data_IF_368752546051
#
_entry.id   IF_368752546051
#
_cell.length_a   1.000
_cell.length_b   1.000
_cell.length_c   1.000
_cell.angle_alpha   90.00
_cell.angle_beta   90.00
_cell.angle_gamma   90.00
#
_symmetry.space_group_name_H-M   'P 1'
#
loop_
_entity.id
_entity.type
_entity.pdbx_description
1 polymer ?
#
# COMPACT_ATOMS: atom_id res chain seq x y z
N UNK A 1 -51.63 6.31 35.95
CA UNK A 1 -50.35 5.76 36.63
C UNK A 1 -49.04 6.61 36.51
N UNK A 2 -49.06 7.14 38.20
CA UNK A 2 -48.47 8.65 37.99
C UNK A 2 -46.42 8.49 37.97
N UNK A 3 -46.15 8.83 37.41
CA UNK A 3 -44.53 8.94 37.59
C UNK A 3 -43.72 9.50 38.47
N UNK A 4 -42.93 9.08 39.30
CA UNK A 4 -42.45 9.83 40.65
C UNK A 4 -41.43 10.73 40.37
N UNK A 5 -41.88 12.29 41.17
CA UNK A 5 -40.97 13.05 41.16
C UNK A 5 -39.71 13.18 42.14
N UNK A 6 -38.34 12.88 41.47
CA UNK A 6 -37.16 13.00 42.37
C UNK A 6 -37.15 14.61 42.59
N UNK A 7 -36.75 14.56 44.40
CA UNK A 7 -36.77 15.68 44.63
C UNK A 7 -35.16 15.37 45.35
N UNK A 8 -34.54 16.76 44.73
CA UNK A 8 -32.61 16.78 45.08
C UNK A 8 -32.74 17.21 46.75
N UNK A 9 -32.51 15.62 47.24
CA UNK A 9 -32.00 15.90 49.00
C UNK A 9 -30.56 15.48 48.85
N UNK A 10 -29.72 17.05 49.27
CA UNK A 10 -28.31 16.72 49.55
C UNK A 10 -28.25 16.65 51.03
N UNK A 11 -27.59 15.21 51.40
CA UNK A 11 -27.19 14.87 52.77
C UNK A 11 -25.35 15.36 53.37
N UNK A 12 -25.66 16.70 54.26
CA UNK A 12 -24.30 17.19 54.50
C UNK A 12 -23.92 16.31 56.10
N UNK A 13 -22.93 15.24 55.76
CA UNK A 13 -22.11 14.57 57.12
C UNK A 13 -22.04 15.82 58.02
N UNK A 14 -22.59 15.35 59.50
CA UNK A 14 -22.56 16.09 60.81
C UNK A 14 -21.58 15.92 61.08
N UNK A 15 -20.52 16.74 62.01
CA UNK A 15 -19.35 16.35 63.04
C UNK A 15 -20.23 15.83 64.36
N UNK A 16 -19.53 14.60 64.38
CA UNK A 16 -19.51 14.26 65.86
C UNK A 16 -20.69 14.70 67.11
N UNK A 17 -21.69 13.25 66.73
CA UNK A 17 -22.75 13.51 68.23
C UNK A 17 -24.25 14.59 67.46
N UNK A 18 -24.44 14.42 66.39
CA UNK A 18 -25.56 15.07 66.64
C UNK A 18 -26.70 14.43 65.51
N UNK A 19 -28.03 13.69 66.03
CA UNK A 19 -28.85 13.75 64.51
C UNK A 19 -28.89 14.54 63.40
N UNK A 20 -29.46 14.07 62.35
CA UNK A 20 -29.28 15.29 60.79
C UNK A 20 -30.81 15.55 60.97
N UNK A 21 -30.69 17.07 61.15
CA UNK A 21 -32.19 18.11 60.99
C UNK A 21 -32.48 18.38 59.09
N UNK A 22 -33.66 18.40 59.45
CA UNK A 22 -33.82 18.49 57.58
C UNK A 22 -34.13 20.26 58.04
N UNK A 23 -33.33 20.49 56.41
CA UNK A 23 -33.83 22.31 56.74
C UNK A 23 -34.81 22.53 55.83
N UNK A 24 -35.88 23.29 55.51
CA UNK A 24 -36.64 23.72 54.39
C UNK A 24 -36.19 24.87 54.05
N UNK A 25 -35.49 25.49 53.19
CA UNK A 25 -35.82 26.74 53.06
C UNK A 25 -36.64 27.31 51.93
N UNK A 26 -37.56 28.50 52.64
CA UNK A 26 -38.37 29.19 52.40
C UNK A 26 -37.95 29.96 51.44
N UNK A 27 -38.72 30.54 50.54
CA UNK A 27 -38.54 31.77 49.92
C UNK A 27 -38.52 33.17 50.46
N UNK A 28 -37.96 33.86 50.53
CA UNK A 28 -38.15 35.19 51.22
C UNK A 28 -37.43 36.13 49.97
N UNK A 29 -39.02 37.18 49.23
CA UNK A 29 -38.71 37.49 47.88
C UNK A 29 -38.02 39.08 48.51
N UNK A 30 -36.61 39.26 48.05
CA UNK A 30 -35.90 40.75 48.22
C UNK A 30 -35.89 40.61 47.10
N UNK A 31 -36.22 42.04 46.66
CA UNK A 31 -35.73 42.81 45.15
C UNK A 31 -34.21 42.98 44.95
N UNK A 32 -33.52 42.08 43.87
CA UNK A 32 -32.19 42.05 43.41
C UNK A 32 -31.81 43.24 43.23
N UNK A 33 -30.79 44.25 43.43
CA UNK A 33 -30.29 44.82 42.91
C UNK A 33 -29.27 44.35 41.53
N UNK A 34 -29.98 45.13 40.26
CA UNK A 34 -29.05 44.41 39.45
C UNK A 34 -27.57 45.38 39.59
N UNK A 35 -26.93 44.35 39.63
CA UNK A 35 -25.33 44.29 39.00
C UNK A 35 -25.06 44.84 38.08
N UNK A 36 -24.15 45.87 37.66
CA UNK A 36 -24.07 46.50 36.26
C UNK A 36 -22.78 45.17 35.87
N UNK A 37 -22.96 44.39 34.35
CA UNK A 37 -22.30 43.55 33.84
C UNK A 37 -21.40 44.03 32.73
N UNK A 38 -19.93 43.99 32.66
CA UNK A 38 -19.76 44.19 31.27
C UNK A 38 -20.37 43.33 30.27
N UNK A 39 -20.49 44.48 29.21
CA UNK A 39 -20.82 43.91 27.43
C UNK A 39 -19.93 43.14 27.21
N UNK A 40 -20.58 41.99 26.61
CA UNK A 40 -20.13 41.16 25.49
C UNK A 40 -19.62 41.48 24.59
N UNK A 41 -18.29 41.85 23.92
CA UNK A 41 -17.97 42.10 22.58
C UNK A 41 -18.50 40.99 21.24
N UNK A 42 -17.96 39.74 21.56
CA UNK A 42 -18.68 39.08 20.33
C UNK A 42 -20.03 38.11 20.92
N UNK A 43 -20.83 39.03 21.45
CA UNK A 43 -22.16 38.44 21.69
C UNK A 43 -22.56 37.94 20.28
N UNK A 44 -23.56 37.20 20.27
CA UNK A 44 -24.47 37.26 18.93
C UNK A 44 -25.18 38.12 19.34
N UNK A 45 -25.97 38.22 17.89
CA UNK A 45 -27.03 39.50 17.26
C UNK A 45 -28.56 39.09 17.99
N UNK A 46 -29.12 38.02 17.93
CA UNK A 46 -29.91 37.61 19.34
C UNK A 46 -29.68 38.16 20.66
N UNK A 47 -28.78 38.23 20.95
CA UNK A 47 -28.67 38.52 22.67
C UNK A 47 -28.47 40.28 22.59
N UNK A 48 -27.50 40.58 21.82
CA UNK A 48 -27.64 41.88 21.74
C UNK A 48 -28.77 42.46 21.12
N UNK A 49 -29.53 42.78 20.74
CA UNK A 49 -31.09 42.93 20.30
C UNK A 49 -31.47 42.61 21.38
N UNK A 50 -31.72 41.68 22.07
CA UNK A 50 -32.53 41.84 23.57
C UNK A 50 -31.77 42.14 24.61
N UNK A 51 -30.85 42.81 24.26
CA UNK A 51 -29.88 43.55 25.69
C UNK A 51 -28.97 42.82 26.80
N UNK A 52 -29.01 41.26 26.71
CA UNK A 52 -29.00 39.93 27.52
C UNK A 52 -27.87 39.68 27.08
N UNK A 53 -26.81 39.25 28.20
CA UNK A 53 -25.31 38.65 28.36
C UNK A 53 -25.32 37.40 27.35
N UNK A 54 -24.80 37.54 26.35
CA UNK A 54 -24.46 35.94 25.90
C UNK A 54 -23.25 35.64 26.07
N UNK A 55 -23.32 34.44 26.37
CA UNK A 55 -21.96 33.29 27.20
C UNK A 55 -20.85 33.51 26.05
N UNK A 56 -20.80 33.63 24.08
CA UNK A 56 -19.98 33.95 23.55
C UNK A 56 -19.92 31.69 23.05
N UNK A 57 -20.85 31.60 23.23
CA UNK A 57 -20.77 29.94 22.42
C UNK A 57 -21.17 29.98 21.30
N UNK A 58 -21.28 29.35 20.56
CA UNK A 58 -22.28 29.14 19.40
C UNK A 58 -22.99 27.44 19.21
N UNK A 59 -24.18 27.35 19.00
CA UNK A 59 -25.08 28.38 19.55
C UNK A 59 -25.07 28.89 21.10
N UNK A 60 -25.10 29.98 21.59
CA UNK A 60 -25.00 30.07 23.06
C UNK A 60 -25.98 29.73 23.53
N UNK A 61 -26.20 29.69 25.28
CA UNK A 61 -26.88 29.24 25.58
C UNK A 61 -28.51 29.45 25.83
N UNK A 62 -28.42 31.48 26.28
CA UNK A 62 -29.28 31.87 25.93
C UNK A 62 -30.35 31.84 24.32
N UNK A 63 -29.94 31.24 23.30
CA UNK A 63 -30.43 31.03 21.84
C UNK A 63 -30.98 29.95 21.92
N UNK A 64 -29.93 28.66 22.54
CA UNK A 64 -30.50 27.15 22.72
C UNK A 64 -31.76 26.98 23.14
N UNK A 65 -32.16 28.09 24.83
CA UNK A 65 -32.83 28.07 26.02
C UNK A 65 -34.50 27.98 25.30
N UNK A 66 -34.01 29.21 24.00
CA UNK A 66 -35.31 29.65 23.36
C UNK A 66 -35.55 29.06 21.61
N UNK A 67 -34.81 28.03 21.37
CA UNK A 67 -35.01 27.99 19.71
C UNK A 67 -34.40 28.68 18.87
N UNK A 68 -33.93 29.46 19.24
CA UNK A 68 -33.80 30.77 18.32
C UNK A 68 -32.19 30.90 17.59
N UNK A 69 -32.47 31.18 16.24
CA UNK A 69 -31.54 31.38 15.46
C UNK A 69 -30.31 32.26 16.13
N UNK A 70 -28.69 31.80 16.82
CA UNK A 70 -27.43 31.81 17.18
C UNK A 70 -26.35 32.50 15.76
N UNK A 71 -26.79 34.28 16.00
CA UNK A 71 -25.72 34.39 14.61
C UNK A 71 -24.59 34.90 15.39
N UNK A 72 -23.74 34.98 14.93
CA UNK A 72 -21.96 35.88 15.37
C UNK A 72 -21.55 36.52 14.08
N UNK A 73 -21.05 37.49 14.04
CA UNK A 73 -20.93 38.15 12.81
C UNK A 73 -19.63 38.19 12.43
N UNK A 74 -18.54 37.16 13.02
CA UNK A 74 -17.09 36.75 12.76
C UNK A 74 -16.93 35.19 12.79
N UNK A 75 -17.79 34.36 12.84
CA UNK A 75 -17.67 33.00 12.50
C UNK A 75 -18.55 32.71 10.60
N UNK A 76 -17.68 32.78 9.76
CA UNK A 76 -17.95 32.54 8.59
C UNK A 76 -18.15 30.77 8.59
N UNK A 77 -18.74 29.97 9.47
CA UNK A 77 -19.16 28.31 9.52
C UNK A 77 -19.53 28.03 8.56
N UNK A 78 -19.23 27.66 7.68
CA UNK A 78 -20.28 26.76 6.77
C UNK A 78 -20.96 25.88 7.74
N UNK A 79 -22.10 25.86 7.87
CA UNK A 79 -23.06 25.31 8.72
C UNK A 79 -23.25 24.35 7.39
N UNK A 80 -22.74 23.07 7.62
CA UNK A 80 -23.31 21.53 7.49
C UNK A 80 -23.97 21.89 8.23
N UNK A 81 -25.57 21.13 7.40
CA UNK A 81 -27.04 21.17 8.67
C UNK A 81 -26.66 19.66 9.17
N UNK A 82 -25.82 19.79 10.39
CA UNK A 82 -25.75 18.54 10.95
C UNK A 82 -27.36 18.11 11.72
N UNK A 83 -27.79 17.34 10.71
CA UNK A 83 -29.18 16.31 11.23
C UNK A 83 -28.34 16.00 12.52
N UNK A 84 -29.21 16.06 13.40
CA UNK A 84 -28.63 15.28 14.42
C UNK A 84 -29.58 13.91 14.34
N UNK A 85 -28.65 12.81 12.96
CA UNK A 85 -29.41 11.64 13.29
C UNK A 85 -28.81 11.07 15.34
N UNK A 86 -29.75 10.63 15.55
CA UNK A 86 -29.47 9.89 16.71
C UNK A 86 -27.85 9.03 16.33
N UNK A 87 -27.20 9.17 17.44
CA UNK A 87 -26.02 8.65 17.50
C UNK A 87 -26.64 7.47 17.75
N UNK A 88 -26.72 6.36 16.78
CA UNK A 88 -26.57 4.69 17.46
C UNK A 88 -25.52 4.84 17.87
N UNK A 89 -25.53 4.14 19.51
CA UNK A 89 -24.17 4.17 20.00
C UNK A 89 -23.22 3.00 19.65
N UNK A 90 -22.27 3.80 19.05
CA UNK A 90 -21.14 2.86 18.37
C UNK A 90 -21.23 1.44 18.82
N UNK A 91 -21.21 0.61 18.39
CA UNK A 91 -21.18 -0.95 19.12
C UNK A 91 -19.94 -1.07 19.41
N UNK A 92 -19.56 -1.27 20.81
CA UNK A 92 -18.07 -0.96 21.52
C UNK A 92 -16.97 -2.43 20.24
N UNK A 93 -18.15 -2.96 19.97
CA UNK A 93 -17.28 -4.29 18.85
C UNK A 93 -17.99 -4.08 17.42
N UNK A 94 -16.41 -3.60 16.32
CA UNK A 94 -17.30 -4.15 15.04
C UNK A 94 -17.16 -5.44 14.71
N UNK A 95 -18.12 -5.72 14.89
CA UNK A 95 -18.62 -7.40 14.33
C UNK A 95 -17.88 -7.85 13.30
N UNK A 96 -18.03 -6.51 12.14
CA UNK A 96 -17.51 -6.72 10.52
C UNK A 96 -15.61 -7.08 10.27
N UNK A 97 -15.09 -5.88 12.22
CA UNK A 97 -13.95 -6.20 11.81
C UNK A 97 -13.22 -7.54 12.82
N UNK A 98 -13.98 -7.75 13.42
CA UNK A 98 -14.32 -9.43 14.12
C UNK A 98 -13.78 -10.23 13.09
N UNK A 99 -14.91 -10.67 12.08
CA UNK A 99 -15.45 -11.49 11.50
C UNK A 99 -14.26 -11.46 10.21
N UNK A 100 -13.78 -10.37 9.95
CA UNK A 100 -12.57 -10.03 8.95
C UNK A 100 -11.59 -10.72 9.42
N UNK A 101 -11.16 -9.86 10.39
CA UNK A 101 -9.62 -10.07 11.27
C UNK A 101 -9.48 -11.95 11.52
N UNK A 102 -10.95 -12.49 11.65
CA UNK A 102 -10.85 -13.92 11.77
C UNK A 102 -10.56 -14.70 10.36
N UNK A 103 -11.35 -14.72 9.79
CA UNK A 103 -11.03 -14.94 8.26
C UNK A 103 -9.51 -14.73 7.57
N UNK A 104 -8.48 -13.35 8.23
CA UNK A 104 -7.46 -12.90 8.05
C UNK A 104 -6.66 -14.09 8.55
N UNK A 105 -6.65 -14.93 9.91
CA UNK A 105 -6.28 -15.40 10.38
C UNK A 105 -6.41 -17.04 10.03
N UNK A 106 -7.56 -17.35 9.78
CA UNK A 106 -8.16 -18.79 9.02
C UNK A 106 -7.62 -19.26 7.89
N UNK A 107 -7.80 -18.31 6.92
CA UNK A 107 -7.92 -18.61 5.51
C UNK A 107 -6.85 -17.35 4.82
N UNK A 108 -7.49 -16.00 4.97
CA UNK A 108 -6.48 -15.17 3.89
C UNK A 108 -4.77 -14.60 3.95
N UNK A 109 -4.11 -14.86 5.12
CA UNK A 109 -2.89 -15.35 4.94
C UNK A 109 -2.08 -16.02 4.36
N UNK A 110 -2.39 -17.67 4.82
CA UNK A 110 -2.36 -18.44 3.91
C UNK A 110 -2.28 -18.47 2.46
N UNK A 111 -3.06 -17.66 2.15
CA UNK A 111 -3.08 -17.53 0.90
C UNK A 111 -2.11 -16.50 -0.58
N UNK A 112 -1.27 -15.86 0.76
CA UNK A 112 -0.45 -14.82 0.62
C UNK A 112 1.16 -15.21 0.23
N UNK A 113 1.62 -14.86 -0.80
CA UNK A 113 3.37 -14.96 -0.72
C UNK A 113 3.92 -14.48 0.55
N UNK A 114 5.00 -15.29 0.89
CA UNK A 114 5.79 -14.93 2.33
C UNK A 114 5.17 -15.04 3.70
N UNK A 115 4.87 -16.09 3.23
CA UNK A 115 3.44 -16.87 5.12
C UNK A 115 4.95 -16.72 5.91
N UNK A 116 5.96 -16.42 5.98
CA UNK A 116 6.97 -16.23 7.49
C UNK A 116 6.42 -14.68 7.91
N UNK A 117 6.10 -13.68 7.05
CA UNK A 117 6.00 -12.51 7.53
C UNK A 117 5.12 -12.37 8.08
N UNK A 118 4.00 -12.68 7.80
CA UNK A 118 2.37 -12.35 8.31
C UNK A 118 2.39 -12.31 9.76
N UNK A 119 2.52 -13.58 10.66
CA UNK A 119 2.51 -13.28 11.90
C UNK A 119 3.38 -11.95 12.55
N UNK A 120 4.35 -11.70 12.15
CA UNK A 120 4.56 -10.65 12.46
C UNK A 120 4.12 -9.08 12.33
N UNK A 121 3.84 -9.26 11.46
CA UNK A 121 2.85 -8.11 10.56
C UNK A 121 1.26 -7.92 11.50
N UNK A 122 0.82 -9.40 11.51
CA UNK A 122 -0.12 -9.27 12.56
C UNK A 122 -0.25 -8.60 14.25
N UNK A 123 1.15 -8.88 14.42
CA UNK A 123 1.35 -8.86 16.30
C UNK A 123 1.41 -7.19 15.74
N UNK A 124 2.31 -6.79 14.81
CA UNK A 124 1.96 -5.00 14.52
C UNK A 124 0.60 -4.60 14.68
N UNK A 125 0.01 -5.42 14.09
CA UNK A 125 -1.62 -5.10 13.95
C UNK A 125 -2.12 -4.14 15.24
N UNK A 126 -1.90 -5.21 16.26
CA UNK A 126 -2.40 -5.07 17.80
C UNK A 126 -2.03 -3.25 18.24
N UNK A 127 -1.09 -2.45 17.62
CA UNK A 127 -0.29 -1.06 17.87
C UNK A 127 -0.54 -0.65 17.39
N UNK A 128 -0.65 -0.30 15.67
CA UNK A 128 -0.74 0.16 14.25
C UNK A 128 -1.39 -0.07 14.03
N UNK A 129 -3.10 1.20 13.86
CA UNK A 129 -4.04 1.50 13.03
C UNK A 129 -3.79 1.06 11.56
N UNK A 130 -2.84 1.68 11.13
CA UNK A 130 -2.44 1.23 9.76
C UNK A 130 -2.15 -0.30 9.39
N UNK A 131 -1.83 -0.95 10.02
CA UNK A 131 -1.23 -2.52 9.98
C UNK A 131 -2.46 -3.28 9.92
N UNK A 132 -3.81 -2.88 11.01
CA UNK A 132 -4.78 -3.52 11.17
C UNK A 132 -5.59 -2.77 10.37
N UNK A 133 -5.93 -1.89 9.26
CA UNK A 133 -6.65 -1.29 8.73
C UNK A 133 -6.32 -2.23 7.04
N UNK A 134 -5.14 -2.11 6.91
CA UNK A 134 -4.68 -3.20 5.50
C UNK A 134 -4.96 -4.55 5.95
N UNK A 135 -4.92 -5.18 6.68
CA UNK A 135 -5.09 -6.45 7.11
C UNK A 135 -6.95 -6.97 7.17
N UNK A 136 -7.70 -6.21 7.63
CA UNK A 136 -8.79 -6.54 7.23
C UNK A 136 -9.54 -5.78 5.92
N UNK A 137 -8.52 -4.97 5.00
CA UNK A 137 -8.84 -4.36 3.64
C UNK A 137 -8.58 -5.82 2.90
N UNK A 138 -7.38 -6.24 2.97
CA UNK A 138 -6.94 -7.46 2.27
C UNK A 138 -8.14 -8.98 2.67
N UNK A 139 -8.27 -8.92 3.66
CA UNK A 139 -9.35 -9.92 4.22
C UNK A 139 -11.08 -9.16 3.81
N UNK A 140 -11.42 -8.30 3.26
CA UNK A 140 -12.45 -8.00 2.93
C UNK A 140 -12.61 -8.46 1.18
N UNK A 141 -11.05 -7.86 0.59
CA UNK A 141 -11.16 -8.10 -0.45
C UNK A 141 -11.35 -9.70 -1.06
N UNK A 142 -10.63 -10.67 0.03
CA UNK A 142 -10.53 -12.24 0.23
C UNK A 142 -11.82 -12.50 0.15
N UNK A 143 -12.90 -11.90 0.72
CA UNK A 143 -14.08 -12.46 1.06
C UNK A 143 -14.68 -11.67 0.13
N UNK A 144 -14.98 -10.94 -0.67
CA UNK A 144 -15.31 -10.68 -1.75
C UNK A 144 -15.12 -11.10 -3.25
N UNK A 145 -14.31 -12.35 -3.47
CA UNK A 145 -13.79 -13.05 -4.14
C UNK A 145 -14.28 -14.14 -4.03
N UNK A 146 -14.54 -14.99 -2.73
CA UNK A 146 -15.25 -15.52 -2.21
C UNK A 146 -16.82 -15.71 -2.35
N UNK A 147 -17.74 -14.52 -2.31
CA UNK A 147 -18.66 -14.27 -1.90
C UNK A 147 -18.58 -12.98 -3.00
N UNK A 148 -18.84 -13.20 -3.94
CA UNK A 148 -19.27 -12.23 -4.90
C UNK A 148 -20.53 -11.59 -4.54
N UNK A 149 -21.35 -12.24 -4.48
CA UNK A 149 -22.90 -12.02 -4.22
C UNK A 149 -23.12 -10.88 -3.27
N UNK A 150 -22.27 -11.17 -1.98
CA UNK A 150 -22.43 -10.50 -0.75
C UNK A 150 -21.68 -8.98 -1.02
N UNK A 151 -22.64 -7.54 -1.03
CA UNK A 151 -22.03 -6.21 -1.39
C UNK A 151 -21.39 -5.86 -0.14
N UNK A 152 -21.36 -6.61 0.87
CA UNK A 152 -20.93 -6.03 2.60
C UNK A 152 -19.72 -5.95 2.05
N UNK A 153 -19.02 -6.96 1.37
CA UNK A 153 -17.37 -7.28 1.82
C UNK A 153 -16.95 -6.06 0.77
N UNK A 154 -17.43 -6.12 -0.18
CA UNK A 154 -17.05 -4.76 -1.59
C UNK A 154 -16.66 -3.78 -0.50
N UNK A 155 -18.24 -3.53 -0.23
CA UNK A 155 -18.74 -2.11 0.14
C UNK A 155 -16.78 -1.83 1.82
N UNK A 156 -17.39 -2.87 2.55
CA UNK A 156 -16.13 -2.60 3.52
C UNK A 156 -14.56 -2.50 2.90
N UNK A 157 -14.43 -3.19 1.99
CA UNK A 157 -12.70 -2.96 1.27
C UNK A 157 -12.37 -1.36 0.84
N UNK A 158 -13.74 -1.10 -0.25
CA UNK A 158 -13.59 0.43 -0.45
C UNK A 158 -13.47 1.19 0.64
N UNK A 159 -14.12 1.19 2.20
CA UNK A 159 -13.82 2.11 2.79
C UNK A 159 -12.37 1.64 3.86
N UNK A 160 -12.31 0.63 4.04
CA UNK A 160 -11.19 0.03 4.70
C UNK A 160 -9.54 0.72 3.57
N UNK A 161 -9.43 0.25 2.07
CA UNK A 161 -8.65 0.66 1.47
C UNK A 161 -8.46 2.54 1.62
N UNK A 162 -9.74 3.22 1.77
CA UNK A 162 -9.35 4.46 1.89
C UNK A 162 -8.70 4.97 3.36
N UNK A 163 -9.27 4.18 4.06
CA UNK A 163 -8.30 4.51 5.40
C UNK A 163 -7.46 3.63 5.44
N UNK A 164 -7.03 3.24 4.82
CA UNK A 164 -5.07 2.31 5.04
C UNK A 164 -4.73 3.25 4.06
N UNK A 165 -4.47 3.83 3.23
CA UNK A 165 -3.95 4.88 2.63
C UNK A 165 -3.93 6.05 3.12
N UNK A 166 -4.82 6.18 3.74
CA UNK A 166 -4.73 7.78 4.42
C UNK A 166 -3.78 7.61 6.07
N UNK A 167 -3.84 6.51 6.81
CA UNK A 167 -3.35 6.16 7.94
C UNK A 167 -1.91 5.59 7.92
N UNK A 168 -1.51 4.65 6.49
CA UNK A 168 -0.14 4.68 5.94
C UNK A 168 0.25 6.02 5.30
N UNK A 169 -0.10 7.01 4.59
CA UNK A 169 0.69 8.23 4.24
C UNK A 169 0.91 9.18 5.31
N UNK A 170 0.46 8.90 6.62
CA UNK A 170 0.70 9.54 7.82
C UNK A 170 1.83 8.98 8.59
N UNK A 171 2.03 7.67 8.19
CA UNK A 171 3.12 7.17 8.66
C UNK A 171 4.32 7.26 8.14
N UNK A 172 3.84 6.93 6.92
CA UNK A 172 5.25 6.89 5.81
C UNK A 172 6.12 8.66 5.97
N UNK A 173 5.71 9.56 6.57
CA UNK A 173 5.92 10.81 6.65
C UNK A 173 6.73 11.04 8.16
N UNK A 174 6.51 9.74 8.97
CA UNK A 174 7.55 9.83 10.38
C UNK A 174 8.90 8.83 10.00
N UNK A 175 9.73 9.34 10.68
CA UNK A 175 11.52 8.59 10.97
C UNK A 175 11.47 7.40 11.07
N UNK A 176 11.81 6.42 10.11
CA UNK A 176 12.46 5.05 10.04
C UNK A 176 13.27 4.71 11.26
N UNK A 177 12.42 3.83 11.94
CA UNK A 177 13.13 3.41 12.98
C UNK A 177 13.08 1.61 13.05
N UNK A 178 13.92 1.32 14.08
CA UNK A 178 13.37 0.06 14.30
C UNK A 178 12.41 -0.77 14.83
N UNK A 179 11.30 0.07 15.27
CA UNK A 179 10.27 -0.25 15.88
C UNK A 179 9.19 -0.09 14.98
N UNK A 180 9.07 0.51 13.51
CA UNK A 180 8.20 1.07 12.38
C UNK A 180 8.43 0.34 11.99
N UNK A 181 9.32 0.07 11.22
CA UNK A 181 10.11 -0.60 9.55
C UNK A 181 9.58 -1.67 9.56
N UNK A 182 9.34 -3.08 10.48
CA UNK A 182 8.32 -4.01 10.19
C UNK A 182 7.07 -3.33 9.30
N UNK A 183 6.54 -2.90 10.30
CA UNK A 183 5.00 -2.66 10.02
C UNK A 183 4.81 -1.60 8.79
N UNK A 184 5.87 -0.46 8.82
CA UNK A 184 5.95 0.30 7.48
C UNK A 184 5.38 -1.03 6.02
N UNK A 185 6.35 -2.12 6.31
CA UNK A 185 6.84 -2.44 4.99
C UNK A 185 5.67 -3.97 4.95
N UNK A 186 5.36 -4.37 5.62
CA UNK A 186 4.45 -5.15 5.54
C UNK A 186 2.98 -5.00 5.44
N UNK A 187 3.09 -3.48 5.44
CA UNK A 187 1.57 -2.80 5.23
C UNK A 187 1.98 -2.37 3.47
N UNK A 188 3.27 -1.74 3.20
CA UNK A 188 3.53 -1.52 1.78
C UNK A 188 3.21 -3.18 0.84
N UNK A 189 3.61 -3.71 1.33
CA UNK A 189 3.03 -5.55 0.76
C UNK A 189 1.19 -5.72 0.40
N UNK A 190 0.70 -5.62 1.81
CA UNK A 190 -0.57 -5.29 1.96
C UNK A 190 -1.17 -4.54 0.91
N UNK A 191 -0.92 -3.37 0.81
CA UNK A 191 -1.12 -2.57 -0.26
C UNK A 191 -0.88 -2.81 -1.24
N UNK A 192 0.18 -3.57 -2.15
CA UNK A 192 1.11 -3.96 -3.14
C UNK A 192 -0.42 -5.25 -3.41
N UNK A 193 -0.80 -6.30 -2.75
CA UNK A 193 -1.96 -6.84 -2.83
C UNK A 193 -3.44 -6.37 -3.25
N UNK A 194 -3.36 -5.16 -2.39
CA UNK A 194 -4.74 -4.31 -3.02
C UNK A 194 -5.04 -3.93 -3.72
N UNK A 195 -3.71 -3.56 -4.65
CA UNK A 195 -3.62 -2.72 -5.92
C UNK A 195 -3.71 -3.98 -6.97
N UNK A 196 -2.96 -5.44 -7.07
CA UNK A 196 -3.20 -6.54 -7.33
C UNK A 196 -4.79 -6.84 -7.85
N UNK A 197 -5.25 -6.57 -6.58
CA UNK A 197 -7.12 -6.94 -7.07
C UNK A 197 -7.62 -5.70 -7.61
N UNK A 198 -7.58 -4.48 -6.93
CA UNK A 198 -8.07 -3.32 -7.93
C UNK A 198 -8.22 -3.06 -9.07
N UNK A 199 -9.33 -2.95 -9.61
CA UNK A 199 -9.70 -2.98 -11.71
C UNK A 199 -10.55 -1.80 -11.46
N UNK A 200 -10.85 -0.74 -10.30
CA UNK A 200 -11.58 0.08 -10.12
C UNK A 200 -10.98 1.16 -11.70
N UNK A 201 -10.24 1.13 -11.64
CA UNK A 201 -9.58 2.08 -12.68
C UNK A 201 -10.07 1.86 -14.17
N UNK A 202 -10.51 0.26 -14.57
CA UNK A 202 -11.24 0.01 -15.96
C UNK A 202 -12.65 0.79 -16.18
N UNK A 203 -13.41 1.21 -14.76
CA UNK A 203 -14.43 1.65 -15.00
C UNK A 203 -14.87 2.52 -15.91
N UNK A 204 -15.76 2.38 -16.85
CA UNK A 204 -16.42 4.20 -17.44
C UNK A 204 -15.05 4.31 -18.48
N UNK A 205 -14.25 3.70 -18.70
CA UNK A 205 -13.02 3.32 -20.05
C UNK A 205 -13.82 3.29 -21.08
N UNK A 206 -13.67 3.61 -22.58
CA UNK A 206 -13.69 2.91 -23.74
C UNK A 206 -12.42 2.71 -24.41
N UNK A 207 -11.31 2.84 -23.33
CA UNK A 207 -9.98 2.23 -24.52
C UNK A 207 -9.36 2.07 -23.03
N UNK A 208 -8.27 1.23 -23.41
CA UNK A 208 -7.73 0.79 -22.40
C UNK A 208 -6.34 2.23 -21.71
N UNK A 209 -6.36 2.28 -21.12
CA UNK A 209 -5.27 3.83 -19.94
C UNK A 209 -4.92 2.89 -18.72
N UNK A 210 -3.78 2.48 -18.95
CA UNK A 210 -2.94 1.97 -17.96
C UNK A 210 -2.43 3.17 -17.33
N UNK A 211 -2.20 4.37 -17.18
CA UNK A 211 -1.55 5.65 -16.77
C UNK A 211 -2.63 5.55 -15.37
N UNK A 212 -3.71 5.01 -15.06
CA UNK A 212 -4.48 5.01 -14.09
C UNK A 212 -4.49 3.51 -13.39
N UNK A 213 -3.52 2.75 -13.94
CA UNK A 213 -3.34 1.47 -12.85
C UNK A 213 -1.88 1.53 -11.72
N UNK A 214 -2.76 1.91 -10.90
CA UNK A 214 -2.23 1.69 -9.49
C UNK A 214 -1.31 0.95 -9.24
N UNK A 215 -1.08 0.00 -9.57
CA UNK A 215 -0.32 -1.34 -9.64
C UNK A 215 1.10 -1.33 -9.98
N UNK A 216 1.11 -0.22 -11.03
CA UNK A 216 2.52 0.13 -11.47
C UNK A 216 3.31 1.06 -11.43
N UNK A 217 2.30 1.95 -10.53
CA UNK A 217 2.41 3.63 -9.71
C UNK A 217 3.08 3.66 -8.47
N UNK A 218 2.16 2.70 -7.66
CA UNK A 218 2.64 2.71 -6.36
C UNK A 218 4.03 1.53 -5.87
N UNK A 219 4.34 0.95 -6.77
CA UNK A 219 5.53 -0.02 -6.99
C UNK A 219 6.93 1.20 -6.41
N UNK A 220 7.57 2.04 -6.63
CA UNK A 220 8.49 2.46 -6.87
C UNK A 220 8.73 3.17 -5.19
N UNK A 221 7.46 3.49 -4.71
CA UNK A 221 7.38 3.76 -3.14
C UNK A 221 8.00 2.46 -2.43
N UNK A 222 7.14 1.37 -2.89
CA UNK A 222 7.49 0.37 -2.22
C UNK A 222 9.53 -0.39 -2.53
N UNK A 223 9.80 0.18 -3.22
CA UNK A 223 11.15 -0.09 -3.19
C UNK A 223 12.00 0.51 -2.56
N UNK A 224 11.75 2.16 -2.53
CA UNK A 224 12.54 3.32 -1.64
C UNK A 224 12.46 2.53 0.08
N UNK A 225 11.12 2.23 0.23
CA UNK A 225 10.89 1.79 1.19
C UNK A 225 11.52 0.30 1.84
N UNK A 226 11.58 -0.90 1.04
CA UNK A 226 12.61 -2.15 1.24
C UNK A 226 13.81 -1.20 1.41
N UNK A 227 14.46 -0.85 0.52
CA UNK A 227 16.08 -0.36 0.60
C UNK A 227 16.35 -0.04 1.74
N UNK A 228 15.90 1.29 2.23
CA UNK A 228 15.76 1.81 3.60
C UNK A 228 15.35 1.35 4.67
N UNK A 229 14.75 0.22 4.93
CA UNK A 229 14.22 -1.06 5.97
C UNK A 229 15.19 -1.64 5.90
N UNK A 230 15.98 -2.13 4.68
CA UNK A 230 17.06 -3.42 4.78
C UNK A 230 18.39 -3.56 6.03
N UNK A 231 18.72 -2.42 5.99
CA UNK A 231 20.12 -2.03 6.98
C UNK A 231 19.41 -2.82 8.47
N UNK A 232 18.32 -2.20 8.82
CA UNK A 232 17.97 -2.13 10.19
C UNK A 232 17.01 -3.80 10.10
N UNK A 233 16.26 -4.21 8.75
CA UNK A 233 16.13 -6.01 9.03
C UNK A 233 17.51 -6.65 9.54
N UNK A 234 18.44 -6.22 8.85
CA UNK A 234 19.36 -7.80 8.95
C UNK A 234 19.89 -7.57 10.24
N UNK A 235 20.43 -5.76 10.60
CA UNK A 235 20.64 -5.59 12.12
C UNK A 235 20.31 -6.64 13.14
N UNK A 236 18.46 -6.46 12.99
CA UNK A 236 17.60 -7.14 14.28
C UNK A 236 17.38 -8.76 13.82
N UNK A 237 18.13 -8.96 12.48
CA UNK A 237 17.73 -10.31 12.67
C UNK A 237 16.24 -10.39 12.17
N UNK A 238 15.77 -9.60 11.37
CA UNK A 238 14.16 -9.95 11.00
C UNK A 238 13.65 -10.97 10.11
N UNK A 239 12.20 -11.16 9.88
CA UNK A 239 11.86 -11.92 9.28
C UNK A 239 12.03 -11.53 7.46
N UNK A 240 11.52 -10.48 7.34
CA UNK A 240 11.98 -9.57 6.59
C UNK A 240 13.54 -9.64 5.29
N UNK A 241 14.65 -9.63 6.29
CA UNK A 241 15.63 -10.15 5.92
C UNK A 241 15.53 -11.68 4.97
N UNK A 242 14.88 -12.48 5.69
CA UNK A 242 15.09 -13.74 5.69
C UNK A 242 14.41 -13.69 3.68
N UNK A 243 13.10 -12.98 4.03
CA UNK A 243 12.14 -12.44 2.37
C UNK A 243 13.86 -11.89 1.28
N UNK A 244 14.30 -11.23 2.00
CA UNK A 244 15.16 -10.60 1.18
C UNK A 244 16.39 -11.32 0.59
N UNK A 245 17.09 -11.67 1.20
CA UNK A 245 18.40 -13.24 0.75
C UNK A 245 17.33 -14.06 0.15
N UNK A 246 15.93 -14.84 -0.52
CA UNK A 246 15.26 -15.36 -0.89
C UNK A 246 15.48 -15.45 -2.75
N UNK A 247 15.79 -15.50 -3.56
CA UNK A 247 15.71 -15.39 -5.04
C UNK A 247 15.05 -16.21 -5.79
N UNK A 248 13.75 -15.55 -5.22
CA UNK A 248 12.72 -16.59 -6.13
C UNK A 248 13.31 -17.59 -7.75
N UNK A 249 13.82 -16.12 -8.83
CA UNK A 249 13.99 -15.83 -9.86
C UNK A 249 15.19 -17.32 -9.95
N UNK A 250 16.55 -17.55 -9.12
CA UNK A 250 16.78 -18.25 -9.09
C UNK A 250 16.78 -19.96 -9.01
N UNK A 251 16.03 -19.78 -7.84
CA UNK A 251 15.22 -21.11 -7.49
C UNK A 251 14.74 -21.85 -8.92
N UNK A 252 13.61 -20.66 -9.26
CA UNK A 252 13.09 -21.22 -10.90
C UNK A 252 14.01 -21.06 -12.04
N UNK A 253 15.20 -20.68 -12.21
CA UNK A 253 15.95 -20.85 -13.23
C UNK A 253 16.89 -22.04 -13.31
N UNK A 254 17.50 -21.97 -11.66
CA UNK A 254 18.02 -23.27 -11.34
C UNK A 254 17.30 -25.22 -11.44
N UNK A 255 15.85 -24.90 -11.15
CA UNK A 255 15.21 -26.04 -11.53
C UNK A 255 14.90 -26.24 -13.06
N UNK A 256 14.80 -25.28 -14.04
CA UNK A 256 14.52 -25.43 -14.95
C UNK A 256 15.70 -25.87 -16.06
N UNK A 257 16.81 -25.22 -15.98
CA UNK A 257 18.16 -25.74 -15.85
C UNK A 257 18.25 -27.35 -15.70
N UNK A 258 18.16 -27.74 -14.37
CA UNK A 258 17.68 -29.06 -14.01
C UNK A 258 16.65 -29.80 -14.96
N UNK A 259 16.00 -29.52 -16.12
CA UNK A 259 14.76 -30.15 -16.61
C UNK A 259 15.20 -30.26 -17.90
N UNK A 260 16.57 -29.35 -18.69
CA UNK A 260 16.78 -29.44 -19.54
C UNK A 260 16.30 -28.14 -19.99
N UNK A 261 15.77 -27.20 -19.55
CA UNK A 261 14.88 -26.22 -20.50
C UNK A 261 15.51 -24.81 -20.29
N UNK A 262 15.82 -24.07 -21.28
CA UNK A 262 16.51 -22.74 -21.24
C UNK A 262 15.40 -21.52 -21.40
N UNK A 263 15.17 -20.85 -19.84
CA UNK A 263 14.44 -19.68 -20.20
C UNK A 263 15.05 -18.25 -21.03
N UNK A 264 16.35 -18.30 -21.48
CA UNK A 264 16.56 -17.05 -22.11
C UNK A 264 16.01 -17.10 -23.91
N UNK A 265 16.03 -18.38 -24.33
CA UNK A 265 15.14 -18.31 -25.34
C UNK A 265 13.21 -17.62 -26.09
N UNK A 266 13.05 -17.09 -24.46
CA UNK A 266 12.27 -16.05 -24.75
C UNK A 266 12.51 -14.50 -24.71
N UNK A 267 13.86 -14.46 -24.00
CA UNK A 267 14.72 -13.32 -24.15
C UNK A 267 14.47 -12.87 -26.07
N UNK A 268 15.65 -13.58 -26.19
CA UNK A 268 15.18 -13.58 -28.21
C UNK A 268 14.50 -12.90 -28.86
N UNK A 269 13.68 -14.05 -28.46
CA UNK A 269 11.84 -13.73 -29.49
C UNK A 269 10.74 -12.76 -28.80
N UNK A 270 11.13 -12.17 -27.68
CA UNK A 270 10.48 -11.06 -27.39
C UNK A 270 11.64 -9.39 -27.79
N UNK A 271 12.80 -10.31 -27.96
CA UNK A 271 14.10 -8.75 -28.49
C UNK A 271 13.49 -8.61 -29.52
N UNK A 272 12.94 -9.71 -30.59
CA UNK A 272 12.89 -9.64 -32.32
C UNK A 272 11.54 -8.60 -31.87
N UNK A 273 10.73 -8.21 -31.25
CA UNK A 273 9.89 -7.24 -31.36
C UNK A 273 10.09 -6.02 -30.94
N UNK A 274 10.89 -6.09 -29.73
CA UNK A 274 12.03 -4.49 -29.88
C UNK A 274 12.14 -4.05 -31.10
N UNK A 275 12.87 -4.75 -32.05
CA UNK A 275 13.71 -4.00 -33.21
C UNK A 275 12.64 -4.47 -33.87
N UNK A 276 11.51 -5.02 -33.65
CA UNK A 276 10.68 -4.84 -35.34
C UNK A 276 9.84 -3.33 -35.42
N UNK A 277 9.81 -2.49 -36.72
CA UNK A 277 8.86 -0.95 -36.57
C UNK A 277 7.72 -1.42 -36.35
N UNK A 278 6.80 -1.91 -36.63
CA UNK A 278 5.72 -2.54 -36.39
C UNK A 278 5.29 -2.34 -35.14
N UNK A 279 6.20 -2.37 -33.87
CA UNK A 279 5.91 -2.52 -32.73
C UNK A 279 6.64 -0.59 -32.07
N UNK A 280 6.89 -0.17 -32.44
CA UNK A 280 7.56 0.96 -32.40
C UNK A 280 6.89 1.87 -32.98
N UNK A 281 6.06 2.59 -32.08
CA UNK A 281 5.16 3.77 -31.83
C UNK A 281 6.07 4.63 -31.53
N UNK A 282 4.68 6.02 -32.40
CA UNK A 282 5.27 7.18 -32.70
C UNK A 282 5.89 8.22 -30.63
N UNK A 283 6.78 7.12 -30.07
CA UNK A 283 6.76 7.75 -28.90
C UNK A 283 8.56 7.96 -28.93
N UNK A 284 8.91 8.71 -28.97
CA UNK A 284 10.21 9.91 -29.51
C UNK A 284 11.34 8.89 -28.49
N UNK A 285 12.28 9.60 -28.69
CA UNK A 285 13.17 8.81 -27.81
C UNK A 285 12.75 9.34 -26.43
N UNK A 286 13.60 8.69 -25.69
CA UNK A 286 13.47 9.27 -23.97
C UNK A 286 14.16 10.16 -23.61
N UNK A 287 13.43 11.45 -23.28
CA UNK A 287 14.10 12.33 -22.32
C UNK A 287 14.77 12.21 -21.24
N UNK A 288 16.65 12.13 -21.60
CA UNK A 288 16.98 11.35 -20.53
C UNK A 288 17.03 12.49 -18.91
N UNK A 289 16.34 12.90 -18.62
CA UNK A 289 16.14 13.73 -17.94
C UNK A 289 15.57 13.23 -16.59
N UNK A 290 14.84 12.68 -16.18
CA UNK A 290 14.37 11.35 -14.95
C UNK A 290 15.52 10.99 -14.36
N UNK A 291 15.63 11.04 -12.93
CA UNK A 291 16.32 10.50 -11.93
C UNK A 291 15.90 9.49 -11.96
N UNK A 292 16.44 8.21 -12.22
CA UNK A 292 16.16 7.11 -12.41
C UNK A 292 17.07 6.30 -10.92
N UNK A 293 16.04 5.80 -10.13
CA UNK A 293 16.36 5.36 -8.51
C UNK A 293 17.92 4.74 -8.43
N UNK A 294 18.79 4.71 -7.83
CA UNK A 294 19.74 3.77 -7.92
C UNK A 294 19.23 2.62 -7.28
N UNK A 295 18.34 2.75 -5.96
CA UNK A 295 17.06 1.51 -6.11
C UNK A 295 16.52 0.41 -6.77
N UNK A 296 16.11 1.41 -7.71
CA UNK A 296 15.67 0.39 -8.92
C UNK A 296 16.72 -0.11 -9.54
N UNK A 297 17.68 0.29 -10.69
CA UNK A 297 18.54 -0.66 -11.16
C UNK A 297 19.11 -1.55 -9.96
N UNK A 298 19.42 -1.26 -8.89
CA UNK A 298 19.77 -2.46 -8.24
C UNK A 298 18.91 -3.81 -7.77
N UNK A 299 17.64 -3.37 -8.21
CA UNK A 299 16.99 -4.21 -8.22
C UNK A 299 16.62 -5.66 -9.32
N UNK A 300 17.00 -4.93 -10.39
CA UNK A 300 17.02 -5.21 -11.85
C UNK A 300 18.67 -5.84 -12.00
N UNK A 301 19.43 -5.48 -11.29
CA UNK A 301 20.75 -6.09 -11.27
C UNK A 301 21.91 -5.55 -12.35
N UNK A 302 21.49 -4.41 -12.51
CA UNK A 302 22.90 -3.31 -13.35
C UNK A 302 23.45 -2.50 -12.38
N UNK A 303 24.07 -3.43 -11.45
CA UNK A 303 24.95 -3.21 -10.68
C UNK A 303 26.33 -2.35 -11.14
N UNK A 304 26.62 -3.16 -12.25
CA UNK A 304 28.13 -2.95 -12.96
C UNK A 304 28.18 -1.97 -13.41
N UNK A 305 27.20 -0.58 -13.46
CA UNK A 305 27.19 0.59 -14.02
C UNK A 305 27.04 1.60 -13.07
N UNK A 306 27.12 1.17 -11.96
CA UNK A 306 27.51 2.30 -10.83
C UNK A 306 29.38 2.39 -11.18
N UNK A 307 29.59 3.56 -11.56
CA UNK A 307 30.55 4.05 -11.35
C UNK A 307 31.25 3.62 -10.02
N UNK A 308 31.88 2.32 -9.69
CA UNK A 308 33.26 2.43 -8.45
C UNK A 308 34.03 3.26 -8.06
N UNK A 309 34.05 4.12 -7.03
CA UNK A 309 35.21 4.93 -6.53
C UNK A 309 36.19 3.86 -6.05
N UNK A 310 37.31 4.01 -6.77
CA UNK A 310 38.08 3.03 -7.16
C UNK A 310 38.59 2.40 -5.52
N UNK A 311 38.94 1.05 -5.38
CA UNK A 311 39.37 0.75 -4.00
C UNK A 311 40.45 0.64 -3.94
N UNK A 312 41.31 1.32 -3.35
CA UNK A 312 42.72 1.16 -2.67
C UNK A 312 42.50 -0.51 -2.34
N UNK A 313 43.68 -1.48 -3.21
CA UNK A 313 43.83 -3.20 -2.87
C UNK A 313 44.11 -3.04 -1.99
N UNK A 314 44.18 -3.99 -0.75
CA UNK A 314 44.47 -5.00 -0.02
C UNK A 314 45.52 -6.12 -0.15
N UNK A 315 46.28 -6.90 0.04
CA UNK A 315 46.95 -7.89 -0.45
C UNK A 315 46.15 -9.81 -0.17
N UNK A 316 46.09 -10.24 -0.97
CA UNK A 316 45.78 -11.29 -0.74
C UNK A 316 46.62 -12.44 0.69
N UNK A 317 45.36 -12.77 1.02
CA UNK A 317 45.57 -14.03 2.05
C UNK A 317 44.56 -14.67 2.28
N UNK A 318 44.85 -16.06 1.69
CA UNK A 318 44.36 -17.15 1.62
C UNK A 318 43.13 -17.95 3.07
N UNK A 319 42.13 -18.31 2.91
CA UNK A 319 41.37 -19.16 3.68
C UNK A 319 39.82 -19.60 3.37
N UNK A 320 39.44 -20.79 3.25
CA UNK A 320 38.62 -21.65 3.84
C UNK A 320 36.90 -21.00 3.39
N UNK A 321 36.18 -22.01 3.03
CA UNK A 321 34.90 -21.95 1.90
C UNK A 321 33.63 -21.73 3.11
N UNK A 322 33.62 -21.58 4.33
CA UNK A 322 32.63 -20.64 5.51
C UNK A 322 32.09 -19.55 5.22
N UNK A 323 32.89 -18.33 4.72
CA UNK A 323 33.17 -17.09 4.72
C UNK A 323 32.47 -16.65 3.44
N UNK A 324 32.51 -17.08 2.86
CA UNK A 324 31.39 -16.70 1.51
C UNK A 324 29.95 -16.01 1.64
N UNK A 325 29.35 -16.72 2.72
CA UNK A 325 27.59 -16.68 2.71
C UNK A 325 28.01 -14.65 3.72
N UNK A 326 28.49 -15.01 4.43
CA UNK A 326 28.45 -13.86 5.19
C UNK A 326 29.85 -12.65 4.51
N UNK A 327 30.60 -13.01 3.80
CA UNK A 327 31.22 -11.86 2.97
C UNK A 327 30.07 -10.97 1.57
N UNK A 328 29.52 -11.87 1.41
CA UNK A 328 27.98 -11.79 0.46
C UNK A 328 26.98 -10.55 1.35
N UNK A 329 26.93 -11.14 2.45
CA UNK A 329 25.85 -10.16 3.63
C UNK A 329 26.58 -8.96 3.36
N UNK A 330 27.71 -9.27 3.96
CA UNK A 330 28.56 -7.77 4.33
C UNK A 330 28.90 -6.84 3.44
N UNK A 331 29.21 -7.32 2.03
CA UNK A 331 28.86 -6.40 0.99
C UNK A 331 27.76 -5.89 0.59
N UNK A 332 26.65 -6.85 0.63
CA UNK A 332 25.39 -6.41 0.08
C UNK A 332 24.76 -5.49 1.53
N UNK A 333 25.05 -5.57 2.58
CA UNK A 333 25.12 -4.14 3.80
C UNK A 333 26.47 -2.56 3.40
N UNK A 334 27.04 -3.21 3.14
CA UNK A 334 27.81 -1.79 2.36
C UNK A 334 27.24 -1.15 1.15
N UNK A 335 27.08 -2.10 0.30
CA UNK A 335 26.27 -1.48 -0.71
C UNK A 335 25.29 -0.96 -0.67
N UNK A 336 24.10 -1.59 0.31
CA UNK A 336 22.55 -0.98 0.80
C UNK A 336 22.85 0.51 1.59
N UNK A 337 24.39 0.61 2.65
CA UNK A 337 24.54 1.72 3.65
C UNK A 337 25.18 2.38 2.48
N UNK A 338 25.97 2.54 1.91
CA UNK A 338 26.26 3.48 0.38
C UNK A 338 25.15 3.91 0.02
N UNK A 339 24.34 3.22 -0.62
CA UNK A 339 23.08 3.49 -1.54
C UNK A 339 22.16 4.79 -0.65
N UNK A 340 21.82 4.33 0.53
CA UNK A 340 20.98 5.29 2.01
C UNK A 340 21.57 6.07 2.06
N UNK A 341 22.89 6.07 2.19
CA UNK A 341 23.71 7.42 2.94
C UNK A 341 24.19 8.58 1.23
N UNK A 342 24.00 7.99 0.42
CA UNK A 342 23.87 9.08 -0.94
C UNK A 342 22.33 9.35 -0.89
N UNK A 343 21.91 9.27 -0.83
CA UNK A 343 20.56 9.56 -0.80
C UNK A 343 20.06 10.38 0.17
N UNK A 344 20.09 9.96 1.30
CA UNK A 344 19.49 10.70 2.34
C UNK A 344 20.64 12.23 2.67
N UNK A 345 21.19 12.70 2.29
CA UNK A 345 22.41 13.58 2.75
C UNK A 345 22.13 14.31 1.41
N UNK A 346 21.16 15.86 1.91
CA UNK A 346 20.54 17.08 0.85
C UNK A 346 21.59 18.00 0.73
N UNK A 347 23.10 17.42 0.31
CA UNK A 347 24.31 17.77 0.32
C UNK A 347 25.00 17.17 -0.92
N UNK A 348 24.77 16.50 -0.96
CA UNK A 348 25.86 15.28 -2.03
C UNK A 348 25.59 15.94 -3.52
N UNK A 349 26.42 16.48 -4.37
CA UNK A 349 26.06 16.57 -5.49
C UNK A 349 25.58 15.27 -6.38
N UNK A 350 25.96 14.18 -5.97
CA UNK A 350 25.64 12.88 -6.51
C UNK A 350 23.99 12.85 -7.10
N UNK A 351 23.25 13.90 -6.32
CA UNK A 351 21.85 13.56 -6.81
C UNK A 351 21.85 14.14 -8.06
N UNK A 352 23.28 14.77 -8.61
CA UNK A 352 22.75 15.22 -10.17
C UNK A 352 23.87 14.42 -11.04
N UNK A 353 24.36 13.30 -10.98
CA UNK A 353 25.59 12.50 -11.38
C UNK A 353 24.07 11.78 -12.72
N UNK A 354 24.45 12.59 -13.70
CA UNK A 354 23.89 12.02 -15.29
C UNK A 354 24.39 10.83 -15.39
N UNK A 355 23.82 9.97 -14.71
CA UNK A 355 24.76 8.37 -14.77
C UNK A 355 24.01 8.34 -16.64
N UNK A 356 25.13 7.41 -17.44
CA UNK A 356 25.26 7.46 -18.60
C UNK A 356 23.91 6.86 -19.39
N UNK A 357 22.95 7.81 -20.22
CA UNK A 357 21.66 6.63 -20.60
C UNK A 357 21.72 5.26 -20.93
N UNK A 358 21.36 4.41 -20.41
CA UNK A 358 21.27 3.30 -20.73
C UNK A 358 20.04 3.30 -21.63
N UNK A 359 20.41 2.49 -23.04
CA UNK A 359 19.81 2.52 -24.20
C UNK A 359 18.08 1.89 -23.50
N UNK A 360 17.07 2.58 -24.28
CA UNK A 360 16.31 1.39 -23.61
C UNK A 360 15.34 0.39 -24.11
N UNK A 361 16.72 -0.18 -25.05
CA UNK A 361 17.30 -1.60 -25.21
C UNK A 361 17.08 -2.21 -24.60
N UNK A 362 18.13 -1.52 -23.83
CA UNK A 362 19.13 -2.72 -22.53
C UNK A 362 18.31 -2.77 -21.49
N UNK A 363 17.56 -1.70 -20.96
CA UNK A 363 16.43 -1.77 -20.27
C UNK A 363 15.36 -2.76 -20.27
N UNK A 364 14.72 -2.54 -21.50
CA UNK A 364 13.96 -3.84 -21.90
C UNK A 364 14.50 -5.20 -21.77
N UNK A 365 15.71 -5.16 -22.62
CA UNK A 365 16.16 -6.87 -22.30
C UNK A 365 15.98 -6.84 -20.82
N UNK A 366 17.16 -6.16 -19.53
CA UNK A 366 17.23 -6.61 -18.60
C UNK A 366 16.16 -7.18 -18.10
N UNK A 367 14.64 -6.54 -17.79
CA UNK A 367 13.40 -6.94 -17.83
C UNK A 367 12.78 -8.01 -18.45
N UNK A 368 12.98 -8.41 -19.62
CA UNK A 368 12.72 -9.63 -19.89
C UNK A 368 13.62 -10.92 -19.64
N UNK A 369 14.91 -10.75 -19.35
CA UNK A 369 15.79 -11.63 -18.57
C UNK A 369 15.07 -11.97 -17.31
N UNK A 370 14.21 -10.86 -16.13
CA UNK A 370 13.41 -11.12 -15.00
C UNK A 370 12.43 -11.64 -15.15
N UNK A 371 11.49 -11.61 -16.43
CA UNK A 371 10.33 -12.01 -16.64
C UNK A 371 10.43 -13.93 -17.08
N UNK A 372 11.64 -14.15 -17.99
CA UNK A 372 11.59 -15.37 -19.15
C UNK A 372 11.28 -16.32 -18.14
N UNK A 373 11.73 -16.57 -16.91
CA UNK A 373 11.53 -17.84 -16.28
C UNK A 373 10.23 -18.15 -16.01
N UNK A 374 9.48 -17.43 -15.83
CA UNK A 374 7.79 -17.36 -15.47
C UNK A 374 7.38 -17.55 -17.18
N UNK A 375 7.63 -17.33 -18.24
CA UNK A 375 7.36 -17.22 -19.35
C UNK A 375 7.66 -19.30 -20.51
N UNK A 376 8.73 -19.12 -19.75
CA UNK A 376 9.30 -20.70 -20.09
C UNK A 376 8.61 -21.82 -19.02
N UNK A 377 8.22 -22.17 -17.89
CA UNK A 377 7.21 -22.39 -16.78
C UNK A 377 5.76 -22.38 -17.42
N UNK A 378 5.28 -21.31 -17.95
CA UNK A 378 4.26 -21.25 -18.48
C UNK A 378 4.51 -21.94 -19.71
N UNK A 379 5.17 -21.78 -20.66
CA UNK A 379 5.01 -23.08 -21.91
C UNK A 379 5.17 -24.48 -22.31
N UNK A 380 5.73 -24.88 -20.20
CA UNK A 380 6.22 -26.35 -19.97
C UNK A 380 4.57 -26.83 -19.45
N UNK A 381 3.76 -25.82 -18.78
CA UNK A 381 2.57 -26.74 -18.65
C UNK A 381 1.55 -26.43 -19.64
N UNK A 382 1.70 -25.64 -20.67
CA UNK A 382 0.83 -25.62 -21.66
C UNK A 382 1.08 -26.54 -22.57
N UNK A 383 2.48 -26.89 -22.76
CA UNK A 383 3.15 -28.29 -23.41
C UNK A 383 2.45 -29.46 -23.56
N UNK A 384 2.63 -30.37 -24.48
CA UNK A 384 2.48 -31.67 -24.70
C UNK A 384 3.43 -32.46 -23.54
N UNK A 385 4.15 -32.34 -22.91
CA UNK A 385 4.92 -33.01 -21.74
C UNK A 385 4.43 -31.55 -20.50
N UNK A 386 3.81 -32.22 -19.95
CA UNK A 386 3.26 -31.62 -18.77
C UNK A 386 4.67 -31.30 -17.49
N UNK A 387 5.23 -30.62 -16.98
CA UNK A 387 5.96 -30.30 -16.13
C UNK A 387 5.12 -30.02 -14.89
N UNK A 388 5.42 -30.77 -13.80
CA UNK A 388 5.41 -31.10 -12.30
C UNK A 388 6.16 -29.80 -12.00
N UNK A 389 5.20 -28.32 -11.62
CA UNK A 389 5.76 -26.95 -11.03
C UNK A 389 5.66 -27.19 -9.87
N UNK A 390 5.38 -28.05 -8.78
CA UNK A 390 4.84 -28.29 -7.64
C UNK A 390 5.74 -27.61 -6.30
N UNK A 391 7.15 -28.33 -6.69
CA UNK A 391 8.18 -27.67 -5.96
C UNK A 391 8.93 -26.77 -5.80
N UNK A 392 8.29 -25.76 -7.35
CA UNK A 392 8.62 -24.12 -7.25
C UNK A 392 7.77 -22.89 -7.20
N UNK A 393 6.01 -23.58 -6.90
CA UNK A 393 4.92 -22.60 -6.86
C UNK A 393 4.99 -21.99 -6.14
N UNK A 394 6.07 -21.84 -4.53
CA UNK A 394 5.69 -20.84 -4.12
C UNK A 394 6.64 -19.44 -4.45
N UNK A 395 7.55 -20.27 -5.21
CA UNK A 395 8.34 -19.29 -6.13
C UNK A 395 8.13 -18.66 -7.55
N UNK A 396 7.29 -19.56 -7.74
CA UNK A 396 6.60 -18.71 -9.33
C UNK A 396 5.55 -17.97 -8.79
N UNK A 397 4.98 -18.20 -7.78
CA UNK A 397 3.67 -17.10 -6.39
C UNK A 397 4.73 -15.63 -6.14
N UNK A 398 5.90 -15.72 -5.62
CA UNK A 398 6.72 -14.98 -5.14
C UNK A 398 7.25 -13.76 -6.23
N UNK A 399 7.48 -14.50 -7.21
CA UNK A 399 8.36 -13.40 -8.81
C UNK A 399 6.94 -13.16 -9.17
N UNK A 400 5.60 -13.76 -9.22
CA UNK A 400 4.62 -13.06 -10.01
C UNK A 400 4.22 -11.87 -9.25
N UNK A 401 4.23 -11.90 -7.98
CA UNK A 401 3.62 -10.78 -7.10
C UNK A 401 4.82 -9.89 -6.93
N UNK A 402 5.78 -10.22 -7.07
CA UNK A 402 6.72 -8.95 -7.35
C UNK A 402 6.90 -7.80 -8.92
N UNK A 403 6.56 -9.05 -10.27
CA UNK A 403 7.02 -8.36 -11.10
C UNK A 403 6.56 -6.89 -11.22
N UNK A 404 5.38 -6.37 -10.77
CA UNK A 404 5.21 -5.07 -10.58
C UNK A 404 6.18 -3.85 -10.34
N UNK A 405 6.76 -4.68 -9.47
CA UNK A 405 7.77 -3.31 -8.81
C UNK A 405 9.45 -3.22 -9.35
N UNK A 406 9.36 -4.30 -10.42
CA UNK A 406 10.47 -4.09 -11.64
C UNK A 406 9.99 -3.41 -12.77
N UNK A 407 8.66 -3.12 -12.81
CA UNK A 407 7.77 -2.03 -13.58
C UNK A 407 8.19 -0.18 -13.27
N UNK A 408 9.42 0.17 -12.50
CA UNK A 408 9.81 1.06 -12.46
C UNK A 408 10.53 1.75 -13.44
N UNK A 409 10.75 3.45 -13.29
CA UNK A 409 11.44 4.12 -14.24
C UNK A 409 11.00 4.17 -15.24
N UNK A 410 11.63 3.92 -16.67
CA UNK A 410 11.69 3.53 -17.78
C UNK A 410 10.91 2.90 -18.19
N UNK A 411 10.19 1.68 -17.64
CA UNK A 411 9.27 0.89 -17.45
C UNK A 411 7.79 1.36 -17.57
N UNK A 412 7.84 2.27 -16.36
CA UNK A 412 6.42 2.67 -15.80
C UNK A 412 5.80 3.80 -16.80
N UNK A 413 7.05 4.36 -17.54
CA UNK A 413 6.33 5.41 -18.60
C UNK A 413 6.28 4.77 -20.36
N UNK A 414 6.80 3.46 -19.89
CA UNK A 414 6.01 3.04 -21.52
C UNK A 414 4.70 2.31 -21.06
N UNK A 415 4.27 2.06 -19.97
CA UNK A 415 2.96 1.13 -19.61
C UNK A 415 2.22 2.32 -19.56
N UNK A 416 2.23 3.59 -19.07
CA UNK A 416 1.43 4.54 -19.00
C UNK A 416 1.06 5.07 -20.80
N UNK A 417 2.21 5.27 -21.53
CA UNK A 417 2.32 6.00 -22.90
C UNK A 417 1.36 4.51 -23.75
N UNK A 418 1.23 3.51 -22.95
CA UNK A 418 0.70 2.36 -23.57
C UNK A 418 1.49 1.58 -25.23
N UNK A 419 2.92 1.70 -24.92
CA UNK A 419 3.95 1.09 -25.99
C UNK A 419 3.58 -0.24 -26.35
N UNK A 420 3.30 -0.56 -27.05
CA UNK A 420 3.21 -1.78 -27.98
C UNK A 420 3.72 -2.98 -27.82
N UNK A 421 5.52 -2.92 -27.68
CA UNK A 421 6.48 -3.59 -26.82
C UNK A 421 6.01 -3.93 -25.53
N UNK A 422 5.73 -2.91 -24.35
CA UNK A 422 5.27 -3.66 -23.55
C UNK A 422 4.23 -3.75 -22.91
N UNK A 423 3.44 -3.70 -23.74
CA UNK A 423 1.99 -4.20 -23.94
C UNK A 423 1.96 -5.88 -24.33
N UNK A 424 2.73 -6.07 -25.72
CA UNK A 424 3.09 -7.34 -25.66
C UNK A 424 3.85 -8.13 -24.46
N UNK A 425 4.49 -7.51 -24.22
CA UNK A 425 5.41 -8.45 -22.71
C UNK A 425 3.95 -8.78 -21.46
N UNK A 426 3.24 -7.61 -21.44
CA UNK A 426 2.46 -7.63 -20.16
C UNK A 426 1.30 -8.31 -20.66
N UNK A 427 0.70 -8.67 -21.95
CA UNK A 427 -0.37 -9.98 -22.39
C UNK A 427 0.58 -10.88 -22.02
N UNK A 428 1.80 -11.68 -22.51
CA UNK A 428 2.27 -12.83 -22.06
C UNK A 428 2.30 -13.62 -20.75
N UNK A 429 2.66 -11.74 -20.07
CA UNK A 429 3.19 -11.90 -18.37
C UNK A 429 1.44 -12.94 -17.72
N UNK A 430 0.42 -11.95 -18.23
CA UNK A 430 -0.71 -11.86 -17.96
C UNK A 430 -1.20 -13.09 -18.39
N UNK A 431 -1.20 -13.68 -19.29
CA UNK A 431 -1.70 -14.84 -19.64
C UNK A 431 -0.66 -15.96 -18.87
N UNK A 432 0.45 -16.06 -18.56
CA UNK A 432 1.82 -16.85 -17.94
C UNK A 432 0.98 -16.92 -16.57
N UNK A 433 0.20 -15.71 -16.17
CA UNK A 433 -0.27 -16.19 -14.47
C UNK A 433 -1.21 -16.66 -14.38
N UNK A 434 -2.00 -16.93 -15.65
CA UNK A 434 -3.30 -17.51 -15.63
C UNK A 434 -3.16 -19.06 -15.46
N UNK A 435 -2.36 -19.53 -16.38
CA UNK A 435 -1.63 -20.96 -16.60
C UNK A 435 -0.99 -21.46 -15.11
N UNK A 436 -0.42 -20.92 -14.37
CA UNK A 436 0.49 -20.93 -13.24
C UNK A 436 -0.06 -20.41 -12.17
N UNK A 437 -1.07 -19.40 -11.84
CA UNK A 437 -1.28 -19.48 -10.81
C UNK A 437 -2.52 -19.65 -10.59
N UNK A 438 -3.43 -20.65 -9.22
CA UNK A 438 -4.55 -21.09 -8.87
C UNK A 438 -5.81 -19.96 -8.57
N UNK A 439 -6.85 -20.25 -9.11
CA UNK A 439 -7.85 -19.05 -8.66
C UNK A 439 -8.12 -19.07 -6.99
N UNK A 440 -8.16 -20.27 -7.09
CA UNK A 440 -8.49 -19.99 -5.23
C UNK A 440 -7.58 -19.71 -4.38
N UNK A 441 -6.04 -19.70 -5.09
CA UNK A 441 -5.29 -19.60 -4.03
C UNK A 441 -4.59 -18.28 -4.33
N UNK A 442 -4.61 -17.93 -5.85
CA UNK A 442 -4.16 -16.46 -5.88
C UNK A 442 -5.18 -15.73 -6.55
N UNK A 443 -5.97 -15.82 -5.41
CA UNK A 443 -7.24 -14.46 -5.88
C UNK A 443 -7.05 -13.28 -6.29
N UNK A 444 -5.76 -12.68 -5.86
CA UNK A 444 -5.51 -11.62 -5.88
C UNK A 444 -5.26 -10.81 -6.89
N UNK A 445 -4.44 -11.64 -7.78
CA UNK A 445 -4.04 -11.73 -9.22
C UNK A 445 -4.54 -13.03 -10.15
N UNK A 446 -5.07 -13.65 -9.99
CA UNK A 446 -5.79 -14.15 -11.07
C UNK A 446 -6.82 -13.77 -11.66
N UNK A 447 -8.22 -12.99 -10.96
CA UNK A 447 -9.45 -12.39 -11.94
C UNK A 447 -8.71 -11.26 -12.72
N UNK A 448 -7.36 -10.59 -12.02
CA UNK A 448 -6.56 -9.43 -12.93
C UNK A 448 -6.19 -9.98 -14.10
N UNK A 449 -5.32 -11.19 -14.10
CA UNK A 449 -4.22 -11.60 -15.09
C UNK A 449 -5.59 -11.82 -16.31
N UNK A 450 -6.68 -12.35 -16.30
CA UNK A 450 -7.74 -12.55 -17.38
C UNK A 450 -8.34 -11.78 -17.75
N UNK A 451 -8.77 -10.81 -16.94
CA UNK A 451 -9.02 -9.24 -17.59
C UNK A 451 -7.95 -8.39 -18.15
N UNK A 452 -6.73 -8.47 -17.75
CA UNK A 452 -5.97 -7.59 -18.56
C UNK A 452 -5.32 -8.48 -19.63
N UNK A 453 -5.34 -9.65 -19.49
CA UNK A 453 -4.49 -10.16 -20.74
C UNK A 453 -5.72 -9.53 -22.40
N UNK A 454 -7.40 -10.10 -21.95
CA UNK A 454 -8.09 -10.11 -22.69
C UNK A 454 -8.17 -8.54 -23.48
N UNK A 455 -8.14 -7.24 -22.05
CA UNK A 455 -7.77 -6.21 -22.99
C UNK A 455 -6.38 -5.61 -23.65
N UNK A 456 -5.39 -6.04 -23.06
CA UNK A 456 -4.28 -5.86 -23.83
C UNK A 456 -4.25 -6.40 -24.91
N UNK A 457 -4.64 -7.67 -25.34
CA UNK A 457 -4.88 -8.37 -26.86
C UNK A 457 -5.85 -7.35 -27.68
N UNK A 458 -7.20 -7.28 -27.07
CA UNK A 458 -7.91 -6.24 -28.05
C UNK A 458 -7.40 -5.26 -28.47
N UNK A 459 -6.76 -4.09 -27.49
CA UNK A 459 -5.82 -3.08 -27.68
C UNK A 459 -4.95 -3.32 -29.03
N UNK A 460 -4.13 -4.09 -28.58
CA UNK A 460 -2.74 -4.58 -29.71
C UNK A 460 -3.60 -5.07 -31.32
N UNK A 461 -4.71 -6.01 -31.18
CA UNK A 461 -5.29 -6.38 -32.52
C UNK A 461 -6.09 -5.35 -33.46
N UNK A 462 -6.40 -4.19 -32.17
CA UNK A 462 -7.40 -2.67 -32.84
C UNK A 462 -5.50 -2.18 -33.32
N UNK A 463 -4.65 -2.51 -33.23
CA UNK A 463 -3.47 -1.42 -33.55
C UNK A 463 -3.30 -2.34 -35.01
N UNK A 464 -3.81 -3.35 -35.43
CA UNK A 464 -3.63 -4.25 -36.38
C UNK A 464 -1.92 -5.20 -35.90
N UNK A 465 -1.81 -4.82 -34.59
CA UNK A 465 -0.53 -6.10 -33.92
C UNK A 465 -1.25 -7.39 -33.93
N UNK A 466 -0.55 -8.47 -34.38
CA UNK A 466 -0.68 -9.71 -34.09
C UNK A 466 0.26 -10.13 -32.89
N UNK A 467 -0.28 -10.58 -31.60
CA UNK A 467 0.24 -11.57 -30.77
C UNK A 467 0.30 -12.75 -30.86
N UNK A 468 1.22 -13.89 -31.57
CA UNK A 468 1.09 -15.04 -31.94
C UNK A 468 1.89 -15.15 -30.33
N UNK A 469 0.90 -16.86 -29.83
CA UNK A 469 1.06 -17.49 -28.56
C UNK A 469 2.54 -17.79 -28.64
N UNK A 470 3.27 -17.00 -27.88
CA UNK A 470 5.15 -17.56 -26.97
C UNK A 470 4.59 -18.32 -26.53
N UNK A 471 3.24 -18.88 -25.72
CA UNK A 471 3.26 -19.30 -24.57
C UNK A 471 1.64 -20.29 -24.66
#
# INVERSE_FOLDING_TARGET
MTSPRFSNTILVPGTSGQSPSIQTFGALDQPRKKRPHRKSRKGCDACKRRKVKCDERVPCTNCLQRNEQCFQPHHISVAIPIVAKAIDPVPWINLMHLELFHHWDKETRSTLAFPQIWPVVMQQAFHEDFVMSAILCTSAMHFSSLCPHEPKYRDASGHLMAKTVQLFRKNLSRPFNKQNCEALMGTALLVNYISWFDLDFLHGQTKLDLSKDQLFFLTPGIIELWFRSMPIFIDQGSLFADVARHSPRFHIEQALVSWGHDPERFVGLLMDIWDDPRYQGESGPLKSDEPTSCAWRLLLGMENQIPHASPKSPPAEESCEEDTHNQSLTHLKEVITDVTDKFTSPTHPAASMVLSSQSDRSVFETLLHRISPLLCCASLVSGPMRCDMTSISADIEELFFGVPVLCSGPIARWISDGDSRILVLLCHFYRGAQILLSKERNWWGYTRSCVMERLILDELKSRGLNVDSLI
#
